data_IF_744978973820
#
_entry.id   IF_744978973820
#
_cell.length_a   1.000
_cell.length_b   1.000
_cell.length_c   1.000
_cell.angle_alpha   90.00
_cell.angle_beta   90.00
_cell.angle_gamma   90.00
#
_symmetry.space_group_name_H-M   'P 1'
#
loop_
_entity.id
_entity.type
_entity.pdbx_description
1 polymer ?
#
# COMPACT_ATOMS: atom_id res chain seq x y z
N UNK A 1 -3.83 -5.56 14.76
CA UNK A 1 -2.38 -5.67 14.09
C UNK A 1 -2.60 -4.26 13.12
N UNK A 2 -1.35 -3.68 13.05
CA UNK A 2 -1.52 -2.43 12.72
C UNK A 2 -1.44 -2.79 11.02
N UNK A 3 -2.36 -1.92 10.18
CA UNK A 3 -2.04 -2.32 8.97
C UNK A 3 -1.46 -0.93 8.12
N UNK A 4 -0.78 -0.31 8.88
CA UNK A 4 -0.43 1.15 8.26
C UNK A 4 0.66 1.37 9.12
N UNK A 5 1.66 2.06 8.58
CA UNK A 5 2.93 2.81 8.89
C UNK A 5 3.18 3.92 8.56
N UNK A 6 3.09 5.14 9.21
CA UNK A 6 3.64 6.53 9.00
C UNK A 6 4.91 6.35 8.67
N UNK A 7 5.56 7.00 7.40
CA UNK A 7 6.77 7.40 7.03
C UNK A 7 7.01 8.84 7.29
N UNK A 8 8.16 9.28 6.88
CA UNK A 8 8.58 10.62 6.32
C UNK A 8 8.66 10.44 5.40
N UNK A 9 8.94 11.98 4.58
CA UNK A 9 8.53 11.86 3.36
C UNK A 9 10.32 11.43 2.47
N UNK A 10 11.22 11.04 3.53
CA UNK A 10 12.75 10.48 3.09
C UNK A 10 12.53 9.08 3.59
N UNK A 11 11.86 8.51 4.18
CA UNK A 11 11.83 6.95 4.27
C UNK A 11 10.65 6.76 3.10
N UNK A 12 9.59 7.09 2.67
CA UNK A 12 9.11 7.06 1.52
C UNK A 12 10.19 6.48 0.04
N UNK A 13 11.16 7.69 -0.20
CA UNK A 13 11.97 7.44 -0.80
C UNK A 13 12.90 6.24 -0.57
N UNK A 14 13.39 5.79 0.70
CA UNK A 14 14.73 5.13 1.08
C UNK A 14 14.09 3.97 0.35
N UNK A 15 14.39 3.09 -0.44
CA UNK A 15 13.84 1.74 -0.82
C UNK A 15 14.74 0.98 0.29
N UNK A 16 15.68 0.83 0.57
CA UNK A 16 16.57 -0.06 1.44
C UNK A 16 15.66 0.20 3.19
N UNK A 17 15.15 1.22 3.68
CA UNK A 17 14.78 1.44 4.96
C UNK A 17 12.85 0.58 4.23
N UNK A 18 12.58 0.99 2.96
CA UNK A 18 10.77 0.23 3.13
C UNK A 18 11.18 -1.09 2.90
N UNK A 19 12.44 -1.88 2.36
CA UNK A 19 12.18 -3.25 2.48
C UNK A 19 12.68 -3.80 3.99
N UNK A 20 13.35 -3.02 5.08
CA UNK A 20 13.84 -3.31 6.29
C UNK A 20 12.20 -3.36 7.10
N UNK A 21 11.13 -2.03 6.98
CA UNK A 21 9.91 -2.22 7.61
C UNK A 21 8.73 -3.24 7.11
N UNK A 22 9.24 -3.08 5.90
CA UNK A 22 8.78 -4.52 5.38
C UNK A 22 8.52 -5.59 5.92
N UNK A 23 9.98 -5.96 6.02
CA UNK A 23 10.32 -7.33 7.07
C UNK A 23 10.21 -7.65 8.10
N UNK A 24 10.42 -6.42 9.00
CA UNK A 24 9.80 -6.41 10.12
C UNK A 24 8.75 -6.41 10.31
N UNK A 25 7.65 -5.91 9.82
CA UNK A 25 6.22 -6.17 10.20
C UNK A 25 5.63 -7.58 9.69
N UNK A 26 6.33 -8.03 8.12
CA UNK A 26 5.73 -9.21 7.62
C UNK A 26 6.33 -10.38 8.09
N UNK A 27 8.11 -10.72 8.68
CA UNK A 27 8.97 -11.42 8.35
C UNK A 27 9.28 -12.22 6.58
N UNK A 28 9.19 -11.23 5.98
CA UNK A 28 8.83 -11.86 4.55
C UNK A 28 10.07 -10.61 3.68
N UNK A 29 10.82 -11.35 3.14
CA UNK A 29 11.92 -10.59 2.10
C UNK A 29 10.42 -9.63 1.12
N UNK A 30 10.85 -8.95 0.66
CA UNK A 30 9.99 -7.83 -0.65
C UNK A 30 10.54 -7.34 -1.35
N UNK A 31 10.68 -7.19 -2.60
CA UNK A 31 11.35 -6.44 -3.50
C UNK A 31 10.40 -4.89 -3.43
N UNK A 32 11.39 -3.69 -3.57
CA UNK A 32 10.51 -2.56 -3.82
C UNK A 32 10.55 -2.48 -5.36
N UNK A 33 9.54 -1.71 -5.73
CA UNK A 33 8.86 -1.55 -6.98
C UNK A 33 9.37 -0.18 -7.59
N UNK A 34 9.21 0.21 -8.63
CA UNK A 34 9.37 1.93 -9.22
C UNK A 34 7.61 2.84 -8.15
N UNK A 35 8.32 3.95 -8.47
CA UNK A 35 6.97 4.64 -7.93
C UNK A 35 5.91 4.92 -9.56
N UNK A 36 4.59 4.62 -8.84
CA UNK A 36 3.81 4.38 -10.41
C UNK A 36 2.23 5.09 -9.83
N UNK A 37 1.68 6.31 -11.27
CA UNK A 37 0.87 7.39 -10.85
C UNK A 37 1.18 8.30 -11.39
N UNK A 38 0.16 9.46 -11.61
CA UNK A 38 -1.00 9.39 -11.03
C UNK A 38 -2.22 8.98 -12.02
N UNK A 39 -2.84 7.81 -11.49
CA UNK A 39 -4.18 7.31 -11.55
C UNK A 39 -5.41 7.69 -10.57
N UNK A 40 -6.61 7.94 -11.83
CA UNK A 40 -7.54 7.99 -11.56
C UNK A 40 -8.34 7.50 -10.61
N UNK A 41 -8.33 6.17 -11.29
CA UNK A 41 -8.68 5.12 -10.54
C UNK A 41 -8.01 3.55 -11.03
N UNK A 42 -6.88 3.00 -9.96
CA UNK A 42 -6.38 1.48 -10.32
C UNK A 42 -6.44 0.54 -9.57
N UNK A 43 -7.26 -0.65 -10.03
CA UNK A 43 -7.55 -1.78 -8.82
C UNK A 43 -5.87 -2.48 -9.60
N UNK A 44 -5.43 -2.91 -8.06
CA UNK A 44 -4.34 -4.12 -8.07
C UNK A 44 -4.29 -5.30 -6.45
N UNK A 45 -4.37 -6.70 -7.09
CA UNK A 45 -5.00 -7.75 -6.29
C UNK A 45 -5.83 -8.38 -6.88
N UNK A 46 -6.64 -9.64 -5.92
CA UNK A 46 -6.20 -10.01 -5.06
C UNK A 46 -4.75 -10.61 -4.78
N UNK A 47 -4.15 -9.85 -3.79
CA UNK A 47 -2.70 -10.86 -3.64
C UNK A 47 -2.77 -12.19 -2.65
N UNK A 48 -1.85 -12.94 -3.63
CA UNK A 48 -1.73 -14.44 -2.94
C UNK A 48 -0.36 -14.43 -2.31
N UNK A 49 0.21 -13.52 -1.90
CA UNK A 49 1.15 -13.51 -0.59
C UNK A 49 1.13 -12.01 0.17
N UNK A 50 1.47 -11.49 1.37
CA UNK A 50 1.54 -10.28 2.11
C UNK A 50 2.48 -9.07 1.45
N UNK A 51 2.00 -8.19 0.76
CA UNK A 51 2.28 -7.06 -0.48
C UNK A 51 2.65 -5.77 1.07
N UNK A 52 3.01 -4.90 0.76
CA UNK A 52 2.98 -3.70 0.99
C UNK A 52 2.57 -2.27 -0.30
N UNK A 53 2.07 -1.73 0.00
CA UNK A 53 1.46 -0.46 -0.91
C UNK A 53 2.06 0.94 0.07
N UNK A 54 3.27 1.67 -0.61
CA UNK A 54 3.94 2.39 -0.41
C UNK A 54 3.13 3.78 -0.89
N UNK A 55 2.56 4.54 -0.27
CA UNK A 55 2.24 5.86 -0.45
C UNK A 55 2.91 7.40 -0.32
N UNK A 56 3.21 8.18 -1.41
CA UNK A 56 4.32 9.18 -0.87
C UNK A 56 2.92 10.49 -1.27
N UNK A 57 3.14 11.31 -0.06
CA UNK A 57 2.08 11.93 0.34
C UNK A 57 2.15 12.94 -1.24
N UNK A 58 0.57 13.12 -1.43
CA UNK A 58 -0.06 14.15 -2.62
C UNK A 58 -1.29 14.24 -2.11
N UNK A 59 -1.89 15.90 -2.53
CA UNK A 59 -2.99 16.30 -2.11
C UNK A 59 -4.02 15.88 -2.85
N UNK A 60 -4.84 15.34 -2.72
CA UNK A 60 -5.86 14.14 -3.34
C UNK A 60 -5.51 13.02 -3.84
N UNK A 61 -4.78 12.09 -2.91
CA UNK A 61 -4.52 10.37 -2.99
C UNK A 61 -5.04 9.67 -2.20
N UNK A 62 -5.45 8.78 -2.55
CA UNK A 62 -6.17 7.85 -1.53
C UNK A 62 -6.11 6.10 -2.05
N UNK A 63 -6.14 5.21 -1.00
CA UNK A 63 -5.69 3.68 -1.20
C UNK A 63 -6.72 3.10 -0.39
N UNK A 64 -7.76 2.31 -0.90
CA UNK A 64 -8.89 2.04 -0.30
C UNK A 64 -8.19 0.37 0.21
N UNK A 65 -8.56 -0.10 0.63
CA UNK A 65 -7.86 -1.84 1.01
C UNK A 65 -9.47 -2.31 0.85
N UNK A 66 -9.26 -3.69 0.34
CA UNK A 66 -11.31 -4.29 0.62
C UNK A 66 -10.18 -6.01 0.77
N UNK A 67 -10.85 -6.91 1.66
CA UNK A 67 -10.91 -8.38 1.55
C UNK A 67 -11.76 -8.88 0.95
N UNK A 68 -11.64 -9.84 0.14
CA UNK A 68 -12.33 -10.90 -0.48
C UNK A 68 -12.86 -12.17 0.50
N UNK A 69 -13.90 -12.19 0.37
CA UNK A 69 -14.48 -13.44 0.94
C UNK A 69 -15.04 -14.67 -0.09
N UNK A 70 -15.44 -13.90 -1.14
CA UNK A 70 -16.01 -15.09 -2.35
C UNK A 70 -15.97 -13.90 -3.44
N UNK A 71 -15.95 -14.22 -5.00
CA UNK A 71 -16.72 -13.49 -6.36
C UNK A 71 -17.30 -12.61 -6.10
N UNK A 72 -18.15 -12.67 -4.90
CA UNK A 72 -19.55 -11.52 -5.31
C UNK A 72 -19.10 -10.50 -3.63
N UNK A 73 -18.80 -11.24 -2.55
CA UNK A 73 -18.35 -10.85 -1.48
C UNK A 73 -17.09 -10.10 -1.39
N UNK A 74 -16.94 -9.04 -1.80
CA UNK A 74 -16.10 -8.25 -1.04
C UNK A 74 -16.44 -6.88 -0.19
N UNK A 75 -15.27 -7.18 1.21
CA UNK A 75 -15.59 -6.04 2.33
C UNK A 75 -14.52 -4.78 2.26
N UNK A 76 -15.20 -3.98 2.59
CA UNK A 76 -13.98 -2.69 2.74
C UNK A 76 -13.31 -2.78 3.61
N UNK A 77 -11.99 -2.31 4.24
CA UNK A 77 -11.47 -3.06 5.66
C UNK A 77 -11.08 -1.63 5.90
N UNK A 78 -10.44 -1.00 4.67
CA UNK A 78 -9.83 0.82 5.66
C UNK A 78 -9.32 1.72 4.11
N UNK A 79 -9.37 2.96 4.62
CA UNK A 79 -9.11 3.63 3.42
C UNK A 79 -7.76 4.98 3.93
N UNK A 80 -6.99 4.66 3.54
CA UNK A 80 -5.54 5.73 3.97
C UNK A 80 -5.57 6.81 2.92
N UNK A 81 -5.06 8.16 3.05
CA UNK A 81 -3.77 8.91 2.40
C UNK A 81 -3.05 9.36 3.07
N UNK A 82 -1.81 9.85 2.61
CA UNK A 82 -1.01 10.39 2.86
C UNK A 82 -0.31 11.98 3.48
N UNK A 83 -1.75 12.45 3.62
CA UNK A 83 -1.76 13.76 4.10
C UNK A 83 -0.44 14.31 5.12
N UNK A 84 0.07 13.47 5.68
CA UNK A 84 0.63 14.10 7.02
C UNK A 84 1.94 12.92 6.59
N UNK A 85 2.73 13.31 5.61
CA UNK A 85 4.02 12.70 5.17
C UNK A 85 3.21 11.06 4.02
N UNK A 86 4.79 10.27 3.79
CA UNK A 86 4.24 9.20 3.28
C UNK A 86 3.55 7.69 4.18
N UNK A 87 3.41 6.68 3.51
CA UNK A 87 2.37 5.53 4.59
C UNK A 87 2.64 4.61 4.26
N UNK A 88 3.09 3.32 4.75
CA UNK A 88 3.07 2.10 4.15
C UNK A 88 1.93 1.00 4.77
N UNK A 89 1.59 0.63 3.85
CA UNK A 89 -0.03 -0.03 3.63
C UNK A 89 0.63 -1.49 4.02
N UNK A 90 0.42 -2.17 5.02
CA UNK A 90 0.62 -3.90 4.45
C UNK A 90 -0.89 -4.68 4.23
N UNK A 91 -0.56 -5.12 3.35
CA UNK A 91 -1.83 -5.59 2.52
C UNK A 91 -1.36 -7.33 2.49
N UNK A 92 -2.37 -8.06 2.99
CA UNK A 92 -2.70 -9.19 3.50
C UNK A 92 -3.02 -9.86 2.73
N UNK A 93 -2.81 -11.38 2.46
CA UNK A 93 -3.45 -12.21 1.45
C UNK A 93 -4.69 -12.30 1.27
N UNK A 94 -5.28 -12.50 0.14
CA UNK A 94 -6.89 -12.51 -0.32
C UNK A 94 -7.68 -11.10 -0.20
N UNK A 95 -6.49 -10.14 -0.85
CA UNK A 95 -6.98 -8.70 -0.27
C UNK A 95 -6.13 -7.68 -1.16
N UNK A 96 -7.75 -6.80 -2.08
CA UNK A 96 -6.83 -6.00 -3.27
C UNK A 96 -6.92 -4.74 -2.74
N UNK A 97 -6.66 -3.83 -3.43
CA UNK A 97 -6.54 -2.58 -3.04
C UNK A 97 -6.96 -1.54 -4.59
N UNK A 98 -7.76 -0.47 -4.43
CA UNK A 98 -7.48 0.69 -5.08
C UNK A 98 -7.24 1.40 -4.95
N UNK A 99 -6.13 1.97 -5.84
CA UNK A 99 -5.58 3.28 -5.53
C UNK A 99 -6.57 4.86 -6.67
N UNK A 100 -7.06 5.91 -5.83
CA UNK A 100 -7.75 6.63 -6.27
C UNK A 100 -7.25 8.03 -6.51
N UNK A 101 -7.90 8.76 -7.05
CA UNK A 101 -7.04 10.18 -7.27
C UNK A 101 -6.41 10.59 -7.66
N UNK A 102 -5.04 11.63 -7.13
CA UNK A 102 -4.26 11.68 -7.95
C UNK A 102 -2.40 10.63 -7.33
N UNK A 103 -3.22 9.79 -6.25
CA UNK A 103 -2.21 9.08 -5.64
C UNK A 103 -0.73 8.56 -5.77
N UNK A 104 0.14 8.80 -5.65
CA UNK A 104 1.94 8.37 -6.45
C UNK A 104 2.59 6.77 -4.90
N UNK A 105 2.39 5.69 -5.99
CA UNK A 105 2.65 4.67 -5.20
C UNK A 105 3.85 3.64 -5.78
N UNK A 106 4.30 3.06 -4.08
CA UNK A 106 5.13 2.01 -4.73
C UNK A 106 4.70 0.62 -4.55
N UNK A 107 5.03 -0.52 -4.39
CA UNK A 107 4.62 -1.78 -4.04
C UNK A 107 6.00 -2.37 -4.05
N UNK A 108 5.12 -3.36 -2.36
CA UNK A 108 6.47 -4.43 -2.50
C UNK A 108 6.06 -5.31 -2.57
N UNK A 109 6.51 -6.39 -2.97
CA UNK A 109 6.19 -7.51 -3.11
C UNK A 109 7.46 -9.09 -2.51
#
# INVERSE_FOLDING_TARGET
METAVALSDEDADDNQKLRTIFYDKTQQNGEVGNWTGPHTVTVRGPFKKTTAIVMKRDQNGWVRVFRVLSETDHRHVDQYNASKGGVMIIVKIDHYCWVMGNATVKYIE
#
